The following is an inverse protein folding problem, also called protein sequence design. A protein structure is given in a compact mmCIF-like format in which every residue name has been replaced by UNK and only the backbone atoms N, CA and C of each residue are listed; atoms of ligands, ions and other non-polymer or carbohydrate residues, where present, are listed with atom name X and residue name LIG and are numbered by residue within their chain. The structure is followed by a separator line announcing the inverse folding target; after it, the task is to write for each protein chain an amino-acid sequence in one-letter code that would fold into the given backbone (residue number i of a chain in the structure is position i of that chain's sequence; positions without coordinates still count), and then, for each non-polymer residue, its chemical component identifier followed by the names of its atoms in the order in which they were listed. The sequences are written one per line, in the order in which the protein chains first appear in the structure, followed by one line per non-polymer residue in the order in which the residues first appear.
data_IF_277964358598
#
_entry.id   IF_277964358598
#
_cell.length_a   1.000
_cell.length_b   1.000
_cell.length_c   1.000
_cell.angle_alpha   90.00
_cell.angle_beta   90.00
_cell.angle_gamma   90.00
#
_symmetry.space_group_name_H-M   'P 1'
#
loop_
_entity.id
_entity.type
_entity.pdbx_description
1 polymer ?
#
# COMPACT_ATOMS: atom_id res chain seq x y z
N UNK A 1 13.60 10.92 16.72
CA UNK A 1 13.08 9.90 18.25
C UNK A 1 13.39 8.23 17.90
N UNK A 2 13.83 7.87 19.02
CA UNK A 2 14.04 6.00 19.05
C UNK A 2 12.88 5.71 19.41
N UNK A 3 12.88 4.31 19.29
CA UNK A 3 11.67 3.68 19.85
C UNK A 3 11.30 3.80 21.38
N UNK A 4 11.81 3.79 22.16
CA UNK A 4 11.34 4.38 23.13
C UNK A 4 10.78 5.48 23.37
N UNK A 5 10.89 6.97 22.70
CA UNK A 5 10.48 7.93 22.47
C UNK A 5 8.84 7.90 21.35
N UNK A 6 8.82 7.16 20.40
CA UNK A 6 7.67 6.59 19.91
C UNK A 6 6.72 6.18 20.85
N UNK A 7 6.76 4.77 21.99
CA UNK A 7 6.17 4.63 22.72
C UNK A 7 6.06 5.26 23.83
N UNK A 8 6.28 6.17 24.33
CA UNK A 8 6.00 7.61 25.25
C UNK A 8 4.93 8.32 24.33
N UNK A 9 4.86 8.50 23.25
CA UNK A 9 3.88 9.32 22.83
C UNK A 9 2.87 8.03 22.38
N UNK A 10 2.93 6.96 21.78
CA UNK A 10 1.84 6.36 22.09
C UNK A 10 0.96 6.10 23.46
N UNK A 11 1.69 5.83 24.43
CA UNK A 11 0.87 6.02 26.07
C UNK A 11 -0.17 7.28 25.99
N UNK A 12 0.38 8.61 25.46
CA UNK A 12 -0.10 10.10 25.51
C UNK A 12 -1.53 9.70 24.13
N UNK A 13 -1.03 8.96 23.08
CA UNK A 13 -2.00 9.17 22.46
C UNK A 13 -3.21 8.15 22.23
N UNK A 14 -2.67 7.00 22.80
CA UNK A 14 -3.91 6.27 23.53
C UNK A 14 -5.33 6.76 24.72
N UNK A 15 -4.60 7.95 25.25
CA UNK A 15 -5.33 8.71 26.32
C UNK A 15 -6.28 9.75 25.75
N UNK A 16 -5.20 10.12 24.37
CA UNK A 16 -6.08 11.14 23.47
C UNK A 16 -7.59 11.02 23.20
N UNK A 17 -8.31 11.96 23.71
CA UNK A 17 -10.12 11.89 23.82
C UNK A 17 -10.56 12.40 22.60
N UNK A 18 -10.08 13.73 21.74
CA UNK A 18 -10.45 14.38 20.77
C UNK A 18 -9.52 14.26 19.26
N UNK A 19 -8.36 13.32 19.38
CA UNK A 19 -7.66 13.78 18.14
C UNK A 19 -8.23 12.85 17.18
N UNK A 20 -8.74 13.44 16.12
CA UNK A 20 -9.09 13.00 14.90
C UNK A 20 -8.28 12.52 13.81
N UNK A 21 -7.40 13.69 13.51
CA UNK A 21 -6.38 13.22 12.42
C UNK A 21 -4.98 13.20 12.98
N UNK A 22 -3.92 12.49 13.05
CA UNK A 22 -2.71 12.80 12.86
C UNK A 22 -2.06 12.11 11.69
N UNK A 23 -0.51 13.04 11.69
CA UNK A 23 0.20 12.83 10.59
C UNK A 23 1.81 12.36 11.48
N UNK A 24 2.29 11.85 11.25
CA UNK A 24 3.39 11.54 12.28
C UNK A 24 4.75 11.35 10.81
N UNK A 25 5.85 12.35 10.74
CA UNK A 25 6.83 11.94 10.31
C UNK A 25 8.36 11.38 11.00
N UNK A 26 8.27 10.74 10.68
CA UNK A 26 9.27 9.71 11.44
C UNK A 26 10.51 9.16 10.87
N UNK A 27 10.87 9.62 9.47
CA UNK A 27 11.65 9.16 8.30
C UNK A 27 13.48 9.02 9.16
N UNK A 28 14.14 8.47 8.78
CA UNK A 28 15.34 9.12 9.47
C UNK A 28 15.58 8.80 10.77
N UNK A 29 15.03 7.61 11.59
CA UNK A 29 14.84 7.70 12.87
C UNK A 29 15.79 6.45 13.53
N UNK A 30 15.65 5.99 14.84
CA UNK A 30 15.81 4.60 14.75
C UNK A 30 14.75 3.94 15.75
N UNK A 31 14.26 3.90 15.08
CA UNK A 31 12.67 3.13 15.52
C UNK A 31 12.95 1.81 15.15
N UNK A 32 12.84 0.66 15.92
CA UNK A 32 12.52 -0.47 16.21
C UNK A 32 11.25 -1.08 16.18
N UNK A 33 11.12 -2.37 16.14
CA UNK A 33 9.73 -3.35 16.21
C UNK A 33 8.98 -2.48 17.23
N UNK A 34 9.37 -2.72 18.39
CA UNK A 34 8.99 -1.76 19.70
C UNK A 34 8.28 -0.81 19.49
N UNK A 35 8.89 0.38 18.72
CA UNK A 35 7.83 1.48 18.87
C UNK A 35 6.65 1.32 18.20
N UNK A 36 6.71 0.86 16.80
CA UNK A 36 5.52 0.53 16.28
C UNK A 36 4.42 0.07 16.65
N UNK A 37 5.10 -1.25 17.40
CA UNK A 37 3.88 -2.14 18.29
C UNK A 37 3.39 -1.27 19.12
N UNK A 38 4.25 -0.25 20.08
CA UNK A 38 3.26 0.54 21.21
C UNK A 38 2.44 1.19 20.49
N UNK A 39 2.92 2.20 19.40
CA UNK A 39 2.10 2.93 18.38
C UNK A 39 0.87 2.38 17.95
N UNK A 40 0.55 0.90 17.38
CA UNK A 40 -0.32 0.23 17.18
C UNK A 40 -1.66 -0.22 18.42
N UNK A 41 -0.83 -0.46 19.12
CA UNK A 41 -1.24 -1.11 20.65
C UNK A 41 -2.24 0.07 20.57
N UNK A 42 -1.76 1.65 20.67
CA UNK A 42 -2.62 2.63 21.14
C UNK A 42 -3.73 2.98 20.27
N UNK A 43 -3.86 2.49 19.19
CA UNK A 43 -5.06 2.16 18.08
C UNK A 43 -6.39 1.64 18.51
N UNK A 44 -6.09 0.83 19.29
CA UNK A 44 -6.98 -0.20 20.13
C UNK A 44 -7.84 0.47 21.15
N UNK A 45 -6.97 1.23 21.72
CA UNK A 45 -7.76 2.14 22.78
C UNK A 45 -8.60 3.58 22.47
N UNK A 46 -7.34 4.26 21.18
CA UNK A 46 -7.55 5.54 20.35
C UNK A 46 -9.19 5.07 19.98
N UNK A 47 -10.45 5.54 20.17
CA UNK A 47 -11.43 5.76 19.84
C UNK A 47 -12.08 6.43 18.89
N UNK A 48 -11.40 8.09 18.84
CA UNK A 48 -11.52 8.84 18.06
C UNK A 48 -10.58 9.48 17.00
N UNK A 49 -9.10 8.84 16.20
CA UNK A 49 -8.89 8.76 15.62
C UNK A 49 -9.54 8.13 14.23
N UNK A 50 -9.68 8.92 13.49
CA UNK A 50 -10.43 8.82 11.61
C UNK A 50 -9.48 8.47 10.75
N UNK A 51 -8.23 9.48 10.84
CA UNK A 51 -7.12 9.48 9.67
C UNK A 51 -5.58 9.90 10.48
N UNK A 52 -4.94 8.53 9.71
CA UNK A 52 -3.60 8.55 10.30
C UNK A 52 -2.94 8.25 9.07
N UNK A 53 -1.51 9.28 9.33
CA UNK A 53 -0.66 9.13 8.36
C UNK A 53 0.56 8.72 8.62
N UNK A 54 1.06 8.29 8.37
CA UNK A 54 2.98 7.85 9.27
C UNK A 54 3.81 7.93 7.85
N UNK A 55 5.46 8.64 8.01
CA UNK A 55 6.24 8.41 7.25
C UNK A 55 7.64 7.87 8.13
N UNK A 56 7.93 6.09 7.85
CA UNK A 56 8.28 5.57 8.37
C UNK A 56 10.04 5.30 7.64
N UNK A 57 10.20 5.89 6.73
CA UNK A 57 11.33 5.31 5.42
C UNK A 57 12.37 5.71 6.63
N UNK A 58 13.28 4.43 6.25
CA UNK A 58 15.41 4.79 6.72
C UNK A 58 14.56 4.88 8.10
N UNK A 59 14.32 2.95 8.80
CA UNK A 59 14.18 2.97 10.32
C UNK A 59 15.03 1.40 10.22
N UNK A 60 14.59 0.69 11.54
CA UNK A 60 14.83 -0.41 11.59
C UNK A 60 13.84 -1.06 11.91
N UNK A 61 12.77 -1.04 11.43
CA UNK A 61 11.25 -2.00 11.84
C UNK A 61 11.59 -2.90 10.49
N UNK A 62 11.47 -4.42 11.05
CA UNK A 62 11.25 -5.58 10.38
C UNK A 62 12.28 -6.45 11.02
N UNK A 63 12.85 -6.52 11.90
CA UNK A 63 13.72 -7.14 12.76
C UNK A 63 13.98 -8.32 13.67
N UNK A 64 12.64 -8.13 14.69
CA UNK A 64 12.71 -8.81 15.52
C UNK A 64 10.96 -9.17 15.92
N UNK A 65 10.15 -8.84 15.33
CA UNK A 65 8.83 -9.25 15.51
C UNK A 65 7.69 -9.14 14.44
N UNK A 66 7.18 -9.82 14.22
CA UNK A 66 6.70 -9.92 12.23
C UNK A 66 5.35 -9.59 12.49
N UNK A 67 5.01 -9.02 14.08
CA UNK A 67 3.47 -8.60 14.57
C UNK A 67 3.29 -7.57 14.48
N UNK A 68 4.88 -6.44 14.48
CA UNK A 68 4.62 -5.16 15.42
C UNK A 68 3.73 -4.26 14.70
N UNK A 69 3.86 -4.67 12.83
CA UNK A 69 3.25 -3.96 11.69
C UNK A 69 2.02 -4.12 11.51
N UNK A 70 1.25 -5.30 12.35
CA UNK A 70 0.06 -5.73 12.21
C UNK A 70 -0.60 -4.54 13.31
N UNK A 71 -0.30 -4.64 14.28
CA UNK A 71 -0.90 -3.33 15.45
C UNK A 71 -1.09 -2.05 14.87
N UNK A 72 -0.53 -1.75 13.72
CA UNK A 72 -1.04 -0.22 12.91
C UNK A 72 -2.48 -0.44 12.44
N UNK A 73 -2.70 -1.77 12.19
CA UNK A 73 -4.01 -2.00 11.59
C UNK A 73 -5.33 -2.58 12.27
N UNK A 74 -4.76 -2.45 13.93
CA UNK A 74 -5.76 -3.01 14.54
C UNK A 74 -7.48 -2.27 14.79
N UNK A 75 -7.08 -0.78 14.24
CA UNK A 75 -7.54 0.00 14.66
C UNK A 75 -9.16 -0.47 13.56
N UNK A 76 -10.58 -0.38 13.81
CA UNK A 76 -12.02 -0.48 13.56
C UNK A 76 -11.97 1.16 13.28
N UNK A 77 -11.50 2.10 13.88
CA UNK A 77 -12.22 3.48 13.57
C UNK A 77 -11.99 4.35 12.42
N UNK A 78 -10.45 3.84 11.68
CA UNK A 78 -9.81 4.56 11.06
C UNK A 78 -10.52 4.28 9.61
N UNK A 79 -10.68 5.72 8.90
CA UNK A 79 -11.39 6.59 7.68
C UNK A 79 -10.43 5.76 6.99
N UNK A 80 -9.15 7.00 7.21
CA UNK A 80 -8.24 7.09 6.55
C UNK A 80 -7.13 6.31 7.08
N UNK A 81 -6.18 5.65 6.14
CA UNK A 81 -5.21 5.17 6.63
C UNK A 81 -3.95 5.62 5.47
N UNK A 82 -2.92 6.01 5.60
CA UNK A 82 -1.71 6.07 5.24
C UNK A 82 -0.59 6.13 5.39
N UNK A 83 0.43 5.10 5.02
CA UNK A 83 1.44 4.32 5.73
C UNK A 83 2.77 4.81 4.66
N UNK A 84 3.79 5.04 4.23
CA UNK A 84 4.85 5.29 3.55
C UNK A 84 5.96 3.94 4.56
N UNK A 85 6.07 2.73 4.40
CA UNK A 85 7.31 1.82 5.35
C UNK A 85 8.59 2.58 4.52
N UNK A 86 8.81 3.13 3.62
CA UNK A 86 9.97 3.50 3.00
C UNK A 86 11.24 2.50 3.22
N UNK A 87 12.18 3.09 3.22
CA UNK A 87 13.20 1.94 3.46
C UNK A 87 13.71 1.60 4.69
N UNK A 88 12.73 0.07 4.87
CA UNK A 88 13.09 -0.89 6.15
C UNK A 88 13.18 -2.30 5.84
N UNK A 89 13.31 -3.20 7.14
CA UNK A 89 13.56 -4.24 6.98
C UNK A 89 12.61 -5.37 6.77
N UNK A 90 10.86 -4.89 6.22
CA UNK A 90 9.97 -5.74 6.17
C UNK A 90 10.22 -6.87 4.88
N UNK A 91 10.19 -7.84 5.71
CA UNK A 91 10.22 -9.59 4.87
C UNK A 91 9.01 -9.89 4.56
N UNK A 92 8.75 -11.17 3.90
CA UNK A 92 7.42 -11.53 3.66
C UNK A 92 6.84 -11.69 4.90
N UNK A 93 7.74 -12.16 5.77
CA UNK A 93 6.12 -12.82 7.21
C UNK A 93 5.90 -11.26 7.68
N UNK A 94 6.91 -10.50 7.82
CA UNK A 94 6.00 -8.90 8.08
C UNK A 94 4.67 -8.74 7.45
N UNK A 95 4.97 -8.64 6.04
CA UNK A 95 3.74 -8.24 5.09
C UNK A 95 2.73 -9.23 5.26
N UNK A 96 3.14 -10.55 5.45
CA UNK A 96 2.06 -11.63 5.58
C UNK A 96 0.79 -11.13 6.92
N UNK A 97 1.32 -11.12 7.97
CA UNK A 97 1.08 -10.57 8.95
C UNK A 97 0.13 -8.93 8.93
N UNK A 98 0.84 -8.07 8.45
CA UNK A 98 0.75 -6.98 7.70
C UNK A 98 -1.25 -7.06 7.62
N UNK A 99 -0.53 -7.80 6.19
CA UNK A 99 -2.43 -8.30 5.39
C UNK A 99 -3.19 -8.69 5.78
N UNK A 100 -2.70 -9.66 7.09
CA UNK A 100 -3.91 -10.61 7.75
C UNK A 100 -4.49 -9.76 8.03
N UNK A 101 -4.01 -8.98 8.90
CA UNK A 101 -4.64 -7.79 9.77
C UNK A 101 -5.43 -6.71 9.10
N UNK A 102 -4.86 -6.12 8.23
CA UNK A 102 -5.48 -4.87 7.37
C UNK A 102 -6.98 -5.84 6.88
N UNK A 103 -7.36 -6.98 6.41
CA UNK A 103 -8.53 -7.20 6.19
C UNK A 103 -9.89 -7.07 6.95
N UNK A 104 -9.17 -6.72 8.46
CA UNK A 104 -10.44 -6.00 9.23
C UNK A 104 -10.64 -4.79 9.40
N UNK A 105 -9.68 -3.98 7.97
CA UNK A 105 -9.86 -2.13 8.33
C UNK A 105 -11.08 -1.73 7.24
N UNK A 106 -12.61 -2.89 7.97
CA UNK A 106 -13.36 -2.54 7.14
C UNK A 106 -13.92 -1.18 6.92
N UNK A 107 -13.90 -0.30 7.87
CA UNK A 107 -14.30 1.20 7.22
C UNK A 107 -13.27 2.03 6.91
N UNK A 108 -12.50 2.23 5.91
CA UNK A 108 -11.74 2.21 5.35
C UNK A 108 -11.83 2.73 3.89
N UNK A 109 -11.99 4.29 4.00
CA UNK A 109 -12.66 5.02 2.49
C UNK A 109 -11.52 5.14 1.75
N UNK A 110 -10.44 5.66 2.40
CA UNK A 110 -8.75 5.75 1.59
C UNK A 110 -8.23 5.22 2.29
N UNK A 111 -7.11 4.76 1.67
CA UNK A 111 -5.62 3.72 1.94
C UNK A 111 -4.49 3.54 0.63
N UNK A 112 -3.69 4.25 1.96
CA UNK A 112 -2.80 4.46 0.74
C UNK A 112 -1.31 4.05 1.43
N UNK A 113 -0.36 2.55 0.35
CA UNK A 113 0.15 2.03 0.76
C UNK A 113 2.08 2.60 0.14
N UNK A 114 2.68 2.55 0.95
CA UNK A 114 3.75 3.16 -0.53
C UNK A 114 4.71 2.11 0.95
N UNK A 115 5.72 0.91 0.07
CA UNK A 115 6.72 0.23 0.00
C UNK A 115 8.02 1.04 -0.87
N UNK A 116 9.28 0.94 0.00
CA UNK A 116 10.12 1.38 -0.50
C UNK A 116 11.15 -0.10 -0.39
N UNK A 117 12.23 -0.59 -0.49
CA UNK A 117 13.38 -1.48 -0.12
C UNK A 117 14.68 -1.23 -0.82
N UNK A 118 15.71 -1.28 0.02
CA UNK A 118 17.11 -1.63 -0.64
C UNK A 118 17.19 -2.66 -0.77
N UNK A 119 16.26 -3.96 -0.21
CA UNK A 119 17.18 -5.53 0.11
C UNK A 119 16.14 -6.57 -0.35
N UNK A 120 14.98 -6.09 -0.10
CA UNK A 120 14.37 -7.54 -0.01
C UNK A 120 12.63 -7.09 -1.44
N UNK A 121 12.85 -8.01 -2.07
CA UNK A 121 11.73 -8.06 -2.91
C UNK A 121 10.52 -8.86 -2.33
N UNK A 122 9.64 -8.66 -2.20
CA UNK A 122 8.24 -9.43 -1.87
C UNK A 122 7.97 -10.30 -2.83
N UNK A 123 7.68 -11.48 -2.70
CA UNK A 123 6.64 -12.09 -3.70
C UNK A 123 5.35 -12.10 -4.48
N UNK A 124 5.31 -12.37 -5.54
CA UNK A 124 4.07 -12.12 -6.00
C UNK A 124 3.19 -12.90 -5.11
N UNK A 125 2.77 -13.88 -4.21
CA UNK A 125 1.82 -14.56 -3.26
C UNK A 125 1.95 -13.25 -2.29
N UNK A 126 2.66 -12.94 -1.69
CA UNK A 126 2.77 -11.71 -0.73
C UNK A 126 2.10 -10.48 -1.07
N UNK A 127 2.05 -10.13 -2.50
CA UNK A 127 0.99 -9.50 -2.91
C UNK A 127 -0.21 -9.34 -3.47
N UNK A 128 -0.37 -10.85 -3.32
CA UNK A 128 -1.70 -11.57 -4.23
C UNK A 128 -2.58 -11.16 -2.29
N UNK A 129 -1.92 -11.66 -1.75
CA UNK A 129 -2.76 -11.64 0.22
C UNK A 129 -2.75 -10.12 0.71
N UNK A 130 -2.14 -9.37 -0.05
CA UNK A 130 -2.32 -7.53 0.34
C UNK A 130 -3.48 -7.33 -0.43
N UNK A 131 -3.75 -7.82 -1.84
CA UNK A 131 -4.54 -7.49 -2.67
C UNK A 131 -6.03 -7.68 -2.30
N UNK A 132 -5.62 -9.24 -1.79
CA UNK A 132 -7.07 -10.02 -1.01
C UNK A 132 -7.61 -10.24 0.23
N UNK A 133 -6.39 -8.99 0.86
CA UNK A 133 -7.15 -8.70 1.87
C UNK A 133 -7.83 -6.68 2.07
N UNK A 134 -7.17 -5.94 0.56
CA UNK A 134 -7.70 -4.81 0.28
C UNK A 134 -8.78 -4.88 -0.19
N UNK A 135 -9.80 -5.71 -1.11
CA UNK A 135 -11.24 -6.24 -1.65
C UNK A 135 -11.28 -6.50 -0.78
N UNK A 136 -11.94 -6.44 1.02
CA UNK A 136 -12.43 -6.92 1.96
C UNK A 136 -12.52 -5.56 2.63
N UNK A 137 -12.14 -4.12 2.00
CA UNK A 137 -12.60 -3.22 2.42
C UNK A 137 -14.03 -2.35 1.52
N UNK A 138 -14.87 -3.29 1.61
CA UNK A 138 -16.33 -2.68 1.00
C UNK A 138 -16.53 -1.17 1.02
N UNK A 139 -16.04 -0.47 1.56
CA UNK A 139 -15.85 1.11 1.62
C UNK A 139 -15.16 2.02 0.92
N UNK A 140 -14.12 1.14 0.36
CA UNK A 140 -12.58 1.71 -0.05
C UNK A 140 -13.49 2.28 -1.11
N UNK A 141 -12.98 3.94 -1.34
CA UNK A 141 -12.99 4.88 -2.78
C UNK A 141 -11.92 5.32 -3.00
N UNK A 142 -10.55 5.18 -2.36
CA UNK A 142 -9.12 5.75 -2.68
C UNK A 142 -8.59 4.58 -2.35
N UNK A 143 -7.35 4.20 -3.03
CA UNK A 143 -6.64 3.27 -3.70
C UNK A 143 -5.49 3.81 -4.11
N UNK A 144 -4.17 4.25 -3.03
CA UNK A 144 -2.72 4.41 -3.45
C UNK A 144 -1.96 3.00 -3.16
N UNK A 145 -0.97 1.97 -3.92
CA UNK A 145 -0.87 1.19 -3.74
C UNK A 145 0.95 1.15 -4.63
N UNK A 146 2.03 1.40 -3.94
CA UNK A 146 3.24 1.28 -4.05
C UNK A 146 3.26 -0.21 -4.52
N UNK A 147 3.78 -1.19 -5.68
CA UNK A 147 3.95 -2.12 -5.68
C UNK A 147 5.57 -2.35 -6.11
N UNK A 148 6.12 -1.20 -6.33
CA UNK A 148 7.62 -1.16 -6.66
C UNK A 148 8.54 -2.30 -5.82
N UNK A 149 8.06 -2.48 -4.99
CA UNK A 149 9.54 -3.22 -4.03
C UNK A 149 9.04 -4.33 -4.04
N UNK A 150 8.36 -4.95 -5.20
CA UNK A 150 8.13 -6.53 -5.65
C UNK A 150 8.96 -6.96 -6.89
N UNK A 151 9.37 -8.18 -6.60
CA UNK A 151 10.15 -8.59 -7.84
C UNK A 151 8.82 -8.99 -8.68
N UNK A 152 7.91 -8.17 -9.38
CA UNK A 152 6.54 -9.02 -10.06
C UNK A 152 7.24 -8.26 -11.67
N UNK A 153 7.20 -9.23 -12.03
CA UNK A 153 7.11 -9.67 -13.46
C UNK A 153 6.04 -9.08 -14.04
N UNK A 154 5.70 -8.88 -15.34
CA UNK A 154 4.32 -8.57 -16.17
C UNK A 154 3.10 -9.44 -15.52
N UNK A 155 3.90 -10.77 -15.71
CA UNK A 155 2.92 -12.01 -15.27
C UNK A 155 2.44 -12.02 -14.02
N UNK A 156 2.79 -11.24 -12.76
CA UNK A 156 2.37 -11.45 -11.74
C UNK A 156 1.07 -9.64 -11.12
N UNK A 157 1.72 -9.16 -12.37
CA UNK A 157 0.83 -7.93 -12.50
C UNK A 157 -0.44 -8.29 -12.54
N UNK A 158 -0.46 -9.13 -14.50
CA UNK A 158 -2.12 -10.09 -14.76
C UNK A 158 -2.46 -10.46 -13.75
N UNK A 159 -1.62 -10.86 -12.39
CA UNK A 159 -2.45 -12.06 -11.15
C UNK A 159 -3.15 -10.69 -9.96
N UNK A 160 -2.78 -9.41 -10.20
CA UNK A 160 -2.87 -8.79 -9.07
C UNK A 160 -4.18 -7.67 -9.91
N UNK A 161 -4.03 -7.48 -10.96
CA UNK A 161 -5.09 -6.29 -10.89
C UNK A 161 -6.32 -7.07 -11.28
N UNK A 162 -6.78 -8.12 -11.74
CA UNK A 162 -8.08 -8.82 -11.63
C UNK A 162 -8.64 -8.81 -9.94
N UNK A 163 -7.70 -9.29 -8.99
CA UNK A 163 -7.73 -9.15 -7.38
C UNK A 163 -8.48 -7.64 -7.43
N UNK A 164 -7.82 -6.89 -7.42
CA UNK A 164 -7.82 -5.49 -7.27
C UNK A 164 -9.20 -4.65 -7.84
N UNK A 165 -9.51 -5.51 -8.99
CA UNK A 165 -10.94 -4.74 -9.99
C UNK A 165 -12.51 -5.58 -9.48
N UNK A 166 -12.47 -6.48 -7.67
CA UNK A 166 -12.92 -6.45 -7.58
C UNK A 166 -13.54 -5.54 -6.47
N UNK A 167 -12.71 -4.05 -5.91
CA UNK A 167 -12.91 -3.28 -5.55
C UNK A 167 -14.03 -2.57 -6.14
N UNK A 168 -15.34 -2.68 -6.32
CA UNK A 168 -16.20 -1.44 -6.81
C UNK A 168 -16.65 -0.67 -6.51
N UNK A 169 -16.07 0.30 -5.62
CA UNK A 169 -16.00 1.45 -4.91
C UNK A 169 -15.54 2.18 -5.25
N UNK A 170 -14.08 1.85 -5.56
CA UNK A 170 -12.78 2.43 -6.38
C UNK A 170 -13.72 3.91 -7.27
N UNK A 171 -13.31 4.92 -6.98
CA UNK A 171 -13.39 6.59 -7.26
C UNK A 171 -12.25 6.51 -7.79
N UNK A 172 -10.84 6.52 -7.16
CA UNK A 172 -9.75 6.68 -7.23
C UNK A 172 -8.39 5.14 -7.22
N UNK A 173 -7.83 4.53 -8.00
CA UNK A 173 -6.93 3.68 -7.89
C UNK A 173 -5.56 4.43 -8.78
N UNK A 174 -4.83 4.29 -7.96
CA UNK A 174 -3.22 4.69 -8.41
C UNK A 174 -2.30 3.72 -7.22
N UNK A 175 -2.10 2.74 -8.80
CA UNK A 175 -0.59 1.87 -8.52
C UNK A 175 0.28 1.83 -9.13
N UNK A 176 1.87 2.12 -8.50
CA UNK A 176 2.87 2.39 -8.49
C UNK A 176 3.64 1.10 -8.90
N UNK A 177 4.52 1.00 -9.57
CA UNK A 177 5.47 -0.30 -10.41
C UNK A 177 6.78 0.46 -10.50
N UNK A 178 8.03 0.07 -10.39
CA UNK A 178 9.15 -0.21 -10.75
C UNK A 178 9.26 -1.40 -11.56
N UNK A 179 9.63 -1.53 -12.75
CA UNK A 179 9.68 -2.84 -13.08
C UNK A 179 11.69 -2.61 -13.36
N UNK A 180 12.16 -3.21 -12.12
CA UNK A 180 13.66 -3.14 -12.58
C UNK A 180 13.98 -4.51 -13.49
N UNK A 181 14.03 -3.84 -14.79
CA UNK A 181 14.75 -4.58 -15.75
C UNK A 181 16.30 -4.26 -15.65
N UNK A 182 17.27 -4.76 -15.12
CA UNK A 182 18.38 -4.93 -15.00
C UNK A 182 19.60 -4.02 -16.29
N UNK A 183 18.74 -3.74 -17.41
CA UNK A 183 19.11 -2.86 -18.39
C UNK A 183 18.55 -1.36 -18.98
N UNK A 184 17.54 -1.16 -18.11
CA UNK A 184 16.14 0.30 -18.33
C UNK A 184 15.51 0.00 -17.12
N UNK A 185 15.57 0.96 -15.88
CA UNK A 185 14.61 0.95 -15.25
C UNK A 185 13.10 1.71 -15.69
N UNK A 186 12.24 0.94 -15.78
CA UNK A 186 10.94 1.82 -16.25
C UNK A 186 10.22 1.81 -15.37
N UNK A 187 9.54 2.99 -14.57
CA UNK A 187 8.72 3.02 -13.56
C UNK A 187 7.28 2.89 -14.69
N UNK A 188 6.23 2.56 -14.01
CA UNK A 188 4.62 2.28 -14.97
C UNK A 188 4.02 2.49 -13.80
N UNK A 189 3.38 3.38 -13.73
CA UNK A 189 2.43 4.30 -13.09
C UNK A 189 1.20 4.30 -13.89
N UNK A 190 0.37 3.15 -13.31
CA UNK A 190 -1.28 3.03 -14.31
C UNK A 190 -2.26 3.69 -13.03
N UNK A 191 -2.74 4.66 -13.50
CA UNK A 191 -4.30 5.57 -12.72
C UNK A 191 -5.31 5.43 -13.13
N UNK A 192 -6.07 4.71 -12.62
CA UNK A 192 -7.71 4.56 -13.13
C UNK A 192 -8.44 5.64 -11.95
N UNK A 193 -8.98 6.63 -12.89
CA UNK A 193 -9.68 7.85 -12.88
C UNK A 193 -10.92 7.82 -12.31
N UNK A 194 -11.78 6.94 -12.51
CA UNK A 194 -13.26 6.04 -12.32
C UNK A 194 -13.54 4.72 -12.04
N UNK A 195 -14.78 4.64 -11.72
CA UNK A 195 -15.46 3.61 -11.72
C UNK A 195 -16.13 2.56 -13.03
N UNK A 196 -15.89 3.69 -14.04
CA UNK A 196 -16.08 2.62 -15.75
C UNK A 196 -15.00 1.92 -16.04
N UNK A 197 -13.26 2.53 -15.85
CA UNK A 197 -12.39 1.81 -15.99
C UNK A 197 -11.59 0.79 -14.99
N UNK A 198 -12.69 0.76 -14.16
CA UNK A 198 -12.53 -0.42 -13.25
C UNK A 198 -13.55 -1.28 -14.06
N UNK A 199 -14.54 -1.20 -14.01
CA UNK A 199 -15.49 -1.86 -14.33
C UNK A 199 -15.39 -2.81 -15.75
N UNK A 200 -14.69 -1.69 -16.94
CA UNK A 200 -13.61 -2.47 -18.31
C UNK A 200 -13.18 -3.23 -18.11
N UNK A 201 -12.51 -3.22 -17.14
CA UNK A 201 -11.29 -4.21 -16.53
C UNK A 201 -12.02 -5.38 -15.99
N UNK A 202 -12.96 -5.02 -15.31
CA UNK A 202 -13.56 -6.54 -14.38
C UNK A 202 -14.54 -7.17 -15.63
N UNK A 203 -15.33 -6.76 -16.59
CA UNK A 203 -15.65 -7.14 -17.68
C UNK A 203 -15.25 -7.59 -18.61
N UNK A 204 -13.67 -7.19 -19.56
CA UNK A 204 -12.77 -7.76 -19.80
C UNK A 204 -12.36 -9.55 -19.50
N UNK A 205 -12.03 -9.43 -17.88
CA UNK A 205 -10.96 -10.26 -17.53
C UNK A 205 -12.14 -11.61 -17.10
N UNK A 206 -13.13 -11.51 -17.45
CA UNK A 206 -14.34 -12.62 -17.18
C UNK A 206 -14.82 -13.63 -18.66
N UNK A 207 -13.62 -12.80 -19.42
CA UNK A 207 -14.10 -13.64 -20.83
C UNK A 207 -13.23 -14.35 -21.36
N UNK A 208 -12.03 -14.25 -21.30
CA UNK A 208 -10.65 -15.11 -21.63
C UNK A 208 -9.57 -16.03 -21.05
N UNK A 209 -10.00 -17.43 -20.83
CA UNK A 209 -8.74 -18.48 -21.58
C UNK A 209 -8.23 -18.24 -22.26
N UNK A 210 -6.69 -18.12 -22.03
CA UNK A 210 -5.69 -18.18 -23.37
C UNK A 210 -4.81 -16.80 -23.06
N UNK A 211 -3.63 -17.40 -22.65
CA UNK A 211 -3.05 -15.69 -22.61
C UNK A 211 -1.57 -15.30 -23.36
N UNK A 212 -1.55 -16.05 -24.46
CA UNK A 212 -0.10 -16.42 -25.25
C UNK A 212 0.47 -15.29 -26.41
N UNK A 213 -0.80 -14.65 -26.41
CA UNK A 213 -0.01 -13.26 -27.56
C UNK A 213 -0.01 -11.40 -26.77
N UNK A 214 0.16 -11.37 -25.27
CA UNK A 214 0.44 -10.12 -24.90
C UNK A 214 1.91 -9.60 -24.75
N UNK A 215 2.92 -10.96 -24.99
CA UNK A 215 4.20 -10.30 -24.51
C UNK A 215 5.18 -9.67 -25.67
N UNK A 216 4.32 -9.86 -26.88
CA UNK A 216 5.05 -8.71 -27.89
C UNK A 216 4.40 -7.13 -28.12
N UNK A 217 3.43 -7.22 -26.86
CA UNK A 217 2.98 -6.13 -27.64
C UNK A 217 1.90 -4.91 -26.66
N UNK A 218 2.53 -4.53 -25.29
CA UNK A 218 2.89 -3.54 -24.23
C UNK A 218 3.20 -2.46 -25.09
N UNK A 219 3.46 -1.92 -25.59
CA UNK A 219 2.49 -0.75 -26.57
C UNK A 219 1.35 -0.76 -27.50
N UNK A 220 1.20 -1.75 -27.57
CA UNK A 220 -0.61 -1.93 -28.55
C UNK A 220 -1.51 -2.30 -27.56
N UNK A 221 -1.03 -2.81 -26.42
CA UNK A 221 -2.44 -3.57 -25.62
C UNK A 221 -2.75 -1.71 -24.40
N UNK A 222 -1.99 -0.78 -24.69
CA UNK A 222 -1.90 0.31 -24.14
C UNK A 222 -2.63 1.42 -25.14
N UNK A 223 -2.09 1.44 -26.57
CA UNK A 223 -2.74 2.21 -27.62
C UNK A 223 -4.01 1.54 -27.80
N UNK A 224 -4.39 0.53 -27.47
CA UNK A 224 -5.75 0.22 -27.56
C UNK A 224 -7.34 1.20 -26.48
N UNK A 225 -6.65 1.88 -25.94
CA UNK A 225 -7.35 2.74 -24.87
C UNK A 225 -6.87 4.30 -24.63
N UNK A 226 -7.75 4.95 -25.29
CA UNK A 226 -7.48 6.52 -25.33
C UNK A 226 -7.39 7.14 -23.97
N UNK A 227 -8.32 6.52 -22.90
CA UNK A 227 -8.66 6.90 -21.37
C UNK A 227 -7.60 6.12 -20.20
N UNK A 228 -6.48 5.68 -20.62
CA UNK A 228 -5.62 5.10 -19.98
C UNK A 228 -4.17 5.99 -20.26
N UNK A 229 -3.66 7.16 -19.44
CA UNK A 229 -3.19 7.67 -19.09
C UNK A 229 -1.41 6.68 -18.61
N UNK A 230 -1.24 6.28 -19.24
CA UNK A 230 0.41 5.98 -19.03
C UNK A 230 1.22 7.05 -18.56
N UNK A 231 1.61 7.29 -16.96
CA UNK A 231 2.72 8.68 -16.87
C UNK A 231 3.43 7.76 -16.91
N UNK A 232 4.71 8.22 -17.80
CA UNK A 232 6.07 7.55 -17.37
C UNK A 232 6.60 8.50 -16.21
N UNK A 233 7.74 8.75 -15.90
CA UNK A 233 8.52 9.34 -14.49
C UNK A 233 8.39 10.48 -14.94
N UNK A 234 8.24 10.95 -16.13
CA UNK A 234 8.58 12.77 -16.05
C UNK A 234 6.97 13.19 -16.07
N UNK A 235 6.13 12.84 -16.17
CA UNK A 235 4.49 12.83 -15.96
C UNK A 235 3.62 12.60 -14.51
N UNK A 236 4.34 11.73 -14.01
CA UNK A 236 3.48 11.54 -12.75
C UNK A 236 3.87 12.72 -11.45
N UNK A 237 2.88 13.24 -11.31
CA UNK A 237 3.31 13.79 -9.68
C UNK A 237 3.96 12.76 -9.23
N UNK A 238 5.11 13.47 -8.36
CA UNK A 238 5.54 12.99 -7.70
C UNK A 238 4.66 12.29 -6.13
N UNK A 239 4.60 11.12 -5.52
CA UNK A 239 3.85 10.83 -4.21
C UNK A 239 3.92 11.54 -3.69
N UNK A 240 2.46 11.98 -2.94
CA UNK A 240 2.76 13.84 -2.26
C UNK A 240 3.44 13.50 -1.16
N UNK A 241 5.08 14.34 -1.76
CA UNK A 241 6.36 14.28 -1.00
C UNK A 241 5.50 15.36 0.82
N UNK A 242 5.33 13.77 1.87
CA UNK A 242 5.67 14.56 2.92
C UNK A 242 6.62 15.32 3.37
N UNK A 243 6.49 16.41 2.95
CA UNK A 243 7.32 17.58 3.04
C UNK A 243 8.48 17.42 4.05
N UNK A 244 9.35 18.06 3.73
CA UNK A 244 10.40 17.83 4.63
C UNK A 244 10.63 18.12 5.95
#
# INVERSE_FOLDING_TARGET
MGSKGLSGFAQGLSKSKSLQNLTLILRNNQIEDEGILALGQSFADNLTLKSFKIALGSNKIGIYDDTCLAALVISKNLINLSIDFGINLIDNRYLQQFSSKLKNCLNLISLELLFSSKFYCFGVKEAQNLCYSIIQMKKLQRLTINLSVLHIENKDLMSLLPILANCSNLVLFNIQILQLNFSNSKQICIKFNNKKQLDSIRKRYSIFGALDKLIEKSNSFLAKYKELKLMTLSNCEPPPTIIE
#
